data_IF_211845857676
#
_entry.id   IF_211845857676
#
_cell.length_a   1.000
_cell.length_b   1.000
_cell.length_c   1.000
_cell.angle_alpha   90.00
_cell.angle_beta   90.00
_cell.angle_gamma   90.00
#
_symmetry.space_group_name_H-M   'P 1'
#
loop_
_entity.id
_entity.type
_entity.pdbx_description
1 polymer ?
#
# COMPACT_ATOMS: atom_id res chain seq x y z
N UNK A 1 38.28 23.93 7.39
CA UNK A 1 37.40 23.08 7.81
C UNK A 1 37.56 21.65 8.06
N UNK A 2 38.50 21.38 9.37
CA UNK A 2 38.73 19.59 9.35
C UNK A 2 37.15 19.16 9.54
N UNK A 3 36.44 18.36 8.81
CA UNK A 3 35.04 17.37 8.86
C UNK A 3 35.05 16.89 9.92
N UNK A 4 34.49 16.74 11.12
CA UNK A 4 34.54 15.90 11.49
C UNK A 4 34.41 14.09 11.09
N UNK A 5 35.09 13.26 11.97
CA UNK A 5 35.13 12.41 11.61
C UNK A 5 33.92 11.06 11.66
N UNK A 6 32.68 11.07 10.62
CA UNK A 6 32.19 10.67 10.79
C UNK A 6 31.59 9.07 10.68
N UNK A 7 32.41 8.41 11.61
CA UNK A 7 33.31 6.80 11.39
C UNK A 7 32.07 6.24 11.92
N UNK A 8 31.15 6.36 13.22
CA UNK A 8 30.15 5.66 13.99
C UNK A 8 28.74 6.43 13.06
N UNK A 9 28.67 7.14 12.03
CA UNK A 9 28.03 7.25 11.84
C UNK A 9 27.84 6.83 10.51
N UNK A 10 28.75 6.35 9.63
CA UNK A 10 29.38 5.82 8.40
C UNK A 10 29.20 4.23 9.02
N UNK A 11 29.35 3.91 10.11
CA UNK A 11 29.61 2.27 10.60
C UNK A 11 27.48 1.98 10.25
N UNK A 12 27.28 2.47 11.51
CA UNK A 12 25.61 2.56 11.72
C UNK A 12 25.28 2.33 10.20
N UNK A 13 24.98 3.22 9.13
CA UNK A 13 24.41 3.56 8.14
C UNK A 13 24.88 2.17 7.12
N UNK A 14 26.36 1.94 7.35
CA UNK A 14 26.52 0.18 6.61
C UNK A 14 25.60 -0.69 7.26
N UNK A 15 25.77 -0.60 8.42
CA UNK A 15 25.04 -1.73 9.01
C UNK A 15 23.42 -1.71 8.68
N UNK A 16 22.86 -0.71 8.59
CA UNK A 16 21.54 -0.43 8.36
C UNK A 16 21.06 -1.33 6.55
N UNK A 17 22.05 -0.69 5.89
CA UNK A 17 21.65 -0.83 4.61
C UNK A 17 22.04 -2.44 3.94
N UNK A 18 23.01 -2.78 4.97
CA UNK A 18 23.06 -4.53 5.02
C UNK A 18 21.96 -5.21 5.00
N UNK A 19 20.99 -4.97 6.37
CA UNK A 19 20.27 -5.59 6.81
C UNK A 19 18.75 -5.06 5.55
N UNK A 20 19.20 -3.56 5.45
CA UNK A 20 17.89 -3.21 3.85
C UNK A 20 18.73 -3.20 2.67
N UNK A 21 19.35 -4.19 2.34
CA UNK A 21 20.10 -4.13 0.72
C UNK A 21 19.49 -3.10 -0.21
N UNK A 22 18.24 -3.17 -0.01
CA UNK A 22 17.09 -2.49 -1.07
C UNK A 22 16.70 -1.04 -0.81
N UNK A 23 17.21 -0.84 0.46
CA UNK A 23 16.58 0.87 0.73
C UNK A 23 17.60 2.27 -0.30
N UNK A 24 17.12 2.90 -0.19
CA UNK A 24 17.74 3.82 -0.70
C UNK A 24 18.15 5.13 0.54
N UNK A 25 18.90 5.91 0.35
CA UNK A 25 19.36 6.97 1.85
C UNK A 25 18.51 7.82 2.32
N UNK A 26 16.81 7.59 1.39
CA UNK A 26 16.46 8.45 2.34
C UNK A 26 15.27 7.79 3.50
N UNK A 27 14.89 6.43 2.89
CA UNK A 27 14.72 5.01 4.04
C UNK A 27 15.41 5.12 5.27
N UNK A 28 16.62 4.72 5.11
CA UNK A 28 17.99 4.92 5.88
C UNK A 28 17.91 6.35 6.38
N UNK A 29 18.16 6.91 6.11
CA UNK A 29 17.67 8.41 7.15
C UNK A 29 16.79 8.30 8.10
N UNK A 30 15.44 7.95 7.93
CA UNK A 30 14.95 7.74 8.18
C UNK A 30 14.80 7.12 9.88
N UNK A 31 15.78 6.05 9.17
CA UNK A 31 15.78 4.83 10.10
C UNK A 31 16.89 5.27 11.17
N UNK A 32 18.03 5.71 10.62
CA UNK A 32 19.03 6.60 11.60
C UNK A 32 18.30 7.66 12.66
N UNK A 33 17.55 8.68 12.21
CA UNK A 33 16.32 9.41 13.24
C UNK A 33 15.45 8.62 14.30
N UNK A 34 14.92 7.65 13.77
CA UNK A 34 13.88 6.48 14.57
C UNK A 34 14.97 5.75 15.75
N UNK A 35 16.35 5.93 15.88
CA UNK A 35 17.36 5.33 16.64
C UNK A 35 17.92 6.72 17.11
N UNK A 36 17.79 8.13 17.27
CA UNK A 36 17.81 9.11 17.80
C UNK A 36 18.87 9.90 16.86
N UNK A 37 19.42 9.65 15.86
CA UNK A 37 20.40 10.49 15.71
C UNK A 37 19.83 11.64 14.63
N UNK A 38 19.74 12.68 14.96
CA UNK A 38 20.25 14.01 14.79
C UNK A 38 20.88 14.17 13.45
N UNK A 39 20.41 14.10 11.78
CA UNK A 39 21.76 14.18 11.53
C UNK A 39 20.99 14.75 10.03
N UNK A 40 21.62 15.63 9.28
CA UNK A 40 20.97 16.32 8.11
C UNK A 40 20.97 15.60 6.81
N UNK A 41 19.76 15.53 6.05
CA UNK A 41 19.25 14.59 5.06
C UNK A 41 20.65 14.70 3.89
N UNK A 42 20.62 15.72 3.55
CA UNK A 42 22.34 15.86 3.01
C UNK A 42 23.11 15.43 3.16
N UNK A 43 23.82 15.41 4.35
CA UNK A 43 24.96 14.38 5.00
C UNK A 43 24.88 13.04 4.71
N UNK A 44 23.70 12.40 4.64
CA UNK A 44 23.28 11.13 4.64
C UNK A 44 23.51 10.67 3.71
N UNK A 45 22.61 11.36 2.61
CA UNK A 45 22.89 11.72 1.17
C UNK A 45 24.28 11.49 0.39
N UNK A 46 24.84 12.33 1.24
CA UNK A 46 26.81 12.52 0.87
C UNK A 46 27.51 11.33 0.95
N UNK A 47 27.77 10.27 2.76
CA UNK A 47 28.30 9.69 3.16
C UNK A 47 27.14 8.27 2.27
N UNK A 48 26.03 8.08 2.50
CA UNK A 48 25.66 7.14 1.10
C UNK A 48 26.00 6.64 -0.10
N UNK A 49 26.54 7.58 -0.96
CA UNK A 49 27.35 7.86 -1.91
C UNK A 49 29.07 7.17 -2.01
N UNK A 50 29.22 7.96 -0.74
CA UNK A 50 30.74 7.89 -0.60
C UNK A 50 31.29 6.35 0.02
N UNK A 51 29.99 5.60 0.27
CA UNK A 51 30.37 4.93 0.73
C UNK A 51 29.66 3.94 -0.56
N UNK A 52 29.44 3.94 -1.33
CA UNK A 52 28.92 2.89 -2.45
C UNK A 52 27.77 2.49 -2.40
N UNK A 53 26.79 2.81 -1.31
CA UNK A 53 25.62 2.15 -0.92
C UNK A 53 24.47 1.88 -1.78
N UNK A 54 24.69 3.10 -3.44
CA UNK A 54 23.82 3.10 -3.66
C UNK A 54 22.87 1.91 -4.61
N UNK A 55 22.04 1.82 -4.32
CA UNK A 55 20.79 0.64 -4.75
C UNK A 55 20.54 1.19 -6.63
N UNK A 56 21.19 0.36 -7.46
CA UNK A 56 20.62 0.25 -8.90
C UNK A 56 19.32 -0.30 -8.99
N UNK A 57 18.80 1.01 -9.40
CA UNK A 57 17.42 0.88 -9.97
C UNK A 57 17.51 0.21 -11.48
N UNK A 58 16.34 -0.62 -11.50
CA UNK A 58 16.45 -0.74 -12.93
C UNK A 58 15.84 0.15 -13.97
N UNK A 59 16.07 0.36 -14.82
CA UNK A 59 15.87 1.74 -15.88
C UNK A 59 14.87 1.19 -16.34
N UNK A 60 13.55 1.32 -16.04
CA UNK A 60 12.14 0.95 -16.91
C UNK A 60 12.00 1.42 -18.71
N UNK A 61 11.49 1.54 -19.46
CA UNK A 61 10.94 1.73 -20.69
C UNK A 61 10.47 3.11 -20.29
N UNK A 62 10.93 4.29 -20.72
CA UNK A 62 10.53 5.64 -20.39
C UNK A 62 8.97 5.33 -21.28
N UNK A 63 7.38 5.30 -20.51
CA UNK A 63 6.42 5.45 -21.39
C UNK A 63 6.04 7.13 -21.22
N UNK A 64 4.74 6.81 -22.56
CA UNK A 64 4.50 7.92 -22.57
C UNK A 64 3.48 8.69 -21.98
N UNK A 65 3.28 9.42 -21.31
CA UNK A 65 2.35 9.44 -19.95
C UNK A 65 1.49 10.72 -20.82
N UNK A 66 0.62 10.07 -20.92
CA UNK A 66 -1.20 10.86 -21.39
C UNK A 66 -1.44 11.33 -19.36
N UNK A 67 -2.64 12.55 -20.33
CA UNK A 67 -3.45 12.72 -18.94
C UNK A 67 -4.59 12.08 -18.53
N UNK A 68 -3.45 11.02 -17.51
CA UNK A 68 -4.02 10.53 -16.59
C UNK A 68 -5.07 10.87 -15.19
N UNK A 69 -6.68 10.73 -15.35
CA UNK A 69 -7.53 10.98 -14.10
C UNK A 69 -7.16 9.80 -12.92
N UNK A 70 -6.52 10.26 -12.00
CA UNK A 70 -6.24 9.83 -10.65
C UNK A 70 -7.96 8.65 -10.49
N UNK A 71 -7.49 7.74 -9.95
CA UNK A 71 -8.99 7.03 -9.53
C UNK A 71 -8.99 7.54 -8.51
N UNK A 72 -10.59 7.89 -8.11
CA UNK A 72 -10.42 8.63 -6.50
C UNK A 72 -9.84 7.18 -6.13
N UNK A 73 -9.22 8.02 -4.90
CA UNK A 73 -8.40 7.60 -3.57
C UNK A 73 -9.74 7.11 -2.00
N UNK A 74 -9.70 5.71 -1.90
CA UNK A 74 -11.12 5.99 -0.80
C UNK A 74 -10.13 6.62 0.54
N UNK A 75 -11.27 7.43 1.12
CA UNK A 75 -10.75 8.26 2.24
C UNK A 75 -10.16 7.48 3.70
N UNK A 76 -11.26 6.42 3.60
CA UNK A 76 -11.05 5.53 5.01
C UNK A 76 -10.64 4.14 4.75
N UNK A 77 -10.07 3.64 6.10
CA UNK A 77 -9.51 1.99 6.28
C UNK A 77 -10.74 1.49 5.96
N UNK A 78 -10.48 0.69 5.68
CA UNK A 78 -11.40 -0.72 4.99
C UNK A 78 -12.60 -0.53 3.96
N UNK A 79 -12.26 1.06 3.47
CA UNK A 79 -13.17 1.31 2.18
C UNK A 79 -12.84 0.43 1.19
N UNK A 80 -11.53 0.55 0.38
CA UNK A 80 -11.26 -0.69 -0.89
C UNK A 80 -10.03 -1.40 0.00
N UNK A 81 -10.03 -2.80 -0.70
CA UNK A 81 -9.03 -3.99 -0.74
C UNK A 81 -8.05 -4.24 -1.96
N UNK A 82 -7.10 -4.30 -1.90
CA UNK A 82 -6.97 -4.26 -3.68
C UNK A 82 -5.95 -6.08 -3.63
N UNK A 83 -6.86 -6.88 -4.67
CA UNK A 83 -6.00 -8.35 -4.36
C UNK A 83 -5.33 -8.34 -5.48
N UNK A 84 -4.15 -9.36 -5.41
CA UNK A 84 -3.35 -9.82 -6.63
C UNK A 84 -2.22 -11.13 -6.43
N UNK A 85 -1.80 -12.03 -7.44
CA UNK A 85 -0.68 -12.70 -6.95
C UNK A 85 0.52 -12.57 -7.77
N UNK A 86 1.35 -12.90 -6.44
CA UNK A 86 2.96 -12.53 -7.07
C UNK A 86 3.45 -14.26 -7.17
N UNK A 87 4.33 -14.48 -8.16
CA UNK A 87 4.73 -15.94 -8.25
C UNK A 87 6.00 -15.69 -8.20
N UNK A 88 6.55 -16.66 -7.31
CA UNK A 88 7.53 -17.74 -7.25
C UNK A 88 8.02 -19.00 -7.68
N UNK A 89 9.18 -19.14 -7.15
CA UNK A 89 9.95 -20.90 -7.07
C UNK A 89 10.76 -21.40 -5.87
N UNK A 90 10.72 -22.39 -5.56
CA UNK A 90 11.84 -22.58 -4.49
C UNK A 90 12.77 -23.45 -5.11
N UNK A 91 14.18 -23.59 -4.66
CA UNK A 91 15.37 -24.08 -5.50
C UNK A 91 15.19 -25.35 -5.94
N UNK A 92 14.01 -26.31 -5.32
CA UNK A 92 13.66 -27.52 -6.39
C UNK A 92 12.88 -27.06 -7.57
N UNK A 93 12.32 -25.62 -8.27
CA UNK A 93 12.00 -25.63 -9.39
C UNK A 93 10.70 -25.68 -9.33
N UNK A 94 9.76 -26.06 -7.88
CA UNK A 94 8.16 -26.15 -7.45
C UNK A 94 8.08 -24.85 -7.42
N UNK A 95 7.19 -24.20 -8.09
CA UNK A 95 6.37 -22.99 -8.18
C UNK A 95 5.68 -22.52 -7.10
N UNK A 96 5.80 -21.51 -6.33
CA UNK A 96 4.22 -21.62 -5.73
C UNK A 96 4.19 -19.97 -5.98
N UNK A 97 2.58 -19.51 -5.23
CA UNK A 97 2.34 -17.83 -5.56
C UNK A 97 2.04 -17.38 -4.14
N UNK A 98 1.83 -15.91 -4.07
CA UNK A 98 1.45 -15.44 -2.93
C UNK A 98 0.31 -14.59 -2.93
N UNK A 99 -0.70 -14.95 -2.46
CA UNK A 99 -2.34 -14.16 -2.56
C UNK A 99 -1.64 -13.01 -1.38
N UNK A 100 -1.59 -12.16 -2.22
CA UNK A 100 -1.80 -10.98 -1.49
C UNK A 100 -3.07 -9.52 -1.25
N UNK A 101 -3.54 -9.30 -0.41
CA UNK A 101 -4.34 -8.30 -0.08
C UNK A 101 -3.83 -6.93 0.75
N UNK A 102 -4.23 -5.93 0.20
CA UNK A 102 -3.38 -4.56 0.27
C UNK A 102 -4.81 -3.69 1.13
N UNK A 103 -4.79 -2.80 1.50
CA UNK A 103 -5.72 -1.97 2.25
C UNK A 103 -5.38 -0.61 1.27
N UNK A 104 -6.38 -0.12 0.50
CA UNK A 104 -5.81 0.84 -0.55
C UNK A 104 -5.22 2.54 0.47
N UNK A 105 -5.95 2.48 1.57
CA UNK A 105 -5.73 3.40 2.38
C UNK A 105 -4.28 3.91 3.43
N UNK A 106 -4.39 3.02 3.67
CA UNK A 106 -3.61 2.53 5.05
C UNK A 106 -2.19 2.05 4.64
N UNK A 107 -2.01 1.57 3.59
CA UNK A 107 -1.59 0.38 2.63
C UNK A 107 -0.94 -0.49 3.18
N UNK A 108 -1.62 -0.97 4.53
CA UNK A 108 -1.28 -2.18 4.97
C UNK A 108 -1.35 -3.43 4.36
N UNK A 109 -0.19 -4.31 4.24
CA UNK A 109 -0.20 -5.62 4.04
C UNK A 109 -1.32 -6.43 4.72
N UNK A 110 -2.52 -6.85 4.66
CA UNK A 110 -3.23 -7.37 5.66
C UNK A 110 -3.53 -8.74 5.37
N UNK A 111 -2.82 -9.29 3.96
CA UNK A 111 -2.81 -11.07 3.79
C UNK A 111 -1.57 -11.05 2.78
N UNK A 112 -0.90 -11.87 3.06
CA UNK A 112 0.32 -12.47 2.53
C UNK A 112 0.64 -14.41 2.51
N UNK A 113 -0.05 -15.12 1.86
CA UNK A 113 -0.53 -15.86 1.75
C UNK A 113 0.23 -16.95 0.97
N UNK A 114 1.25 -17.75 0.79
CA UNK A 114 2.06 -18.27 -0.21
C UNK A 114 1.49 -19.75 0.21
N UNK A 115 1.29 -20.55 -0.83
CA UNK A 115 1.23 -21.77 -1.54
C UNK A 115 1.13 -22.20 -3.11
N UNK A 116 1.62 -23.49 -2.81
CA UNK A 116 1.90 -23.73 -4.34
C UNK A 116 0.47 -24.28 -5.14
N UNK A 117 -0.61 -24.08 -4.62
CA UNK A 117 -2.14 -24.33 -5.18
C UNK A 117 -3.09 -23.41 -4.18
N UNK A 118 -3.39 -22.49 -4.86
CA UNK A 118 -4.33 -21.52 -4.22
C UNK A 118 -5.73 -21.27 -5.26
N UNK A 119 -6.70 -22.25 -4.75
CA UNK A 119 -8.24 -22.08 -5.50
C UNK A 119 -9.05 -21.27 -4.74
N UNK A 120 -10.30 -20.61 -5.75
CA UNK A 120 -11.01 -19.42 -5.24
C UNK A 120 -12.15 -20.33 -3.98
N UNK A 121 -11.64 -21.43 -3.23
CA UNK A 121 -12.39 -21.96 -1.81
C UNK A 121 -11.29 -21.25 -1.02
N UNK A 122 -10.30 -21.42 -1.21
CA UNK A 122 -9.38 -20.85 -0.90
C UNK A 122 -9.10 -19.27 -0.30
N UNK A 123 -9.45 -19.13 -1.47
CA UNK A 123 -9.08 -16.92 -1.47
C UNK A 123 -10.36 -16.76 -0.49
N UNK A 124 -11.69 -17.47 -1.17
CA UNK A 124 -12.92 -17.53 0.11
C UNK A 124 -12.46 -17.27 1.71
N UNK A 125 -12.33 -18.68 1.75
CA UNK A 125 -11.81 -18.67 3.27
C UNK A 125 -10.81 -17.46 4.21
N UNK A 126 -9.35 -17.33 3.38
CA UNK A 126 -8.26 -16.14 3.92
C UNK A 126 -9.22 -15.01 3.70
N UNK A 127 -10.32 -14.67 2.74
CA UNK A 127 -11.39 -13.50 3.16
C UNK A 127 -12.04 -13.27 3.96
N UNK A 128 -12.61 -14.96 4.48
CA UNK A 128 -13.74 -14.45 5.15
C UNK A 128 -13.06 -14.25 6.72
N UNK A 129 -11.77 -15.27 6.84
CA UNK A 129 -10.96 -15.17 8.18
C UNK A 129 -10.61 -13.34 8.50
N UNK A 130 -10.30 -12.61 7.24
CA UNK A 130 -9.55 -11.56 7.17
C UNK A 130 -10.63 -10.86 7.37
N UNK A 131 -11.84 -10.58 7.02
CA UNK A 131 -13.40 -9.89 7.46
C UNK A 131 -13.53 -10.12 8.58
N UNK A 132 -13.34 -11.20 9.54
CA UNK A 132 -13.37 -11.39 10.80
C UNK A 132 -12.33 -10.49 12.06
N UNK A 133 -11.45 -10.74 11.45
CA UNK A 133 -10.81 -9.70 12.37
C UNK A 133 -10.30 -8.09 12.18
N UNK A 134 -10.65 -7.80 10.48
CA UNK A 134 -10.50 -6.72 10.46
C UNK A 134 -11.78 -5.99 10.17
N UNK A 135 -13.12 -6.56 9.90
CA UNK A 135 -14.18 -5.89 9.91
C UNK A 135 -14.07 -5.93 7.66
N UNK A 136 -15.60 -5.55 7.66
CA UNK A 136 -16.10 -5.82 6.20
C UNK A 136 -15.05 -4.70 5.40
N UNK A 137 -14.77 -5.29 4.22
CA UNK A 137 -14.51 -3.85 3.62
C UNK A 137 -15.46 -3.25 2.53
N UNK A 138 -15.48 -2.30 1.87
CA UNK A 138 -16.54 -1.38 1.39
C UNK A 138 -16.07 -2.13 0.03
N UNK A 139 -15.46 -2.40 -0.48
CA UNK A 139 -15.47 -2.82 -1.75
C UNK A 139 -13.59 -3.71 -1.68
N UNK A 140 -13.37 -4.45 -2.86
CA UNK A 140 -12.92 -5.28 -3.44
C UNK A 140 -12.03 -5.25 -4.59
N UNK A 141 -11.20 -4.91 -5.00
CA UNK A 141 -10.82 -5.22 -6.18
C UNK A 141 -9.45 -5.58 -6.60
N UNK A 142 -9.78 -6.39 -7.81
CA UNK A 142 -8.74 -7.62 -8.31
C UNK A 142 -8.72 -7.35 -9.87
N UNK A 143 -7.35 -8.73 -10.32
CA UNK A 143 -7.58 -8.59 -11.83
C UNK A 143 -8.52 -9.96 -12.32
N UNK A 144 -8.80 -10.31 -13.22
CA UNK A 144 -9.18 -11.29 -13.98
C UNK A 144 -9.15 -12.71 -13.97
N UNK A 145 -8.56 -13.10 -12.83
CA UNK A 145 -7.82 -14.80 -12.29
C UNK A 145 -8.20 -14.91 -12.23
N UNK A 146 -8.17 -16.48 -12.77
CA UNK A 146 -9.24 -17.60 -12.61
C UNK A 146 -9.92 -18.04 -11.35
N UNK A 147 -8.84 -17.72 -10.16
CA UNK A 147 -9.87 -18.10 -8.75
C UNK A 147 -10.26 -17.18 -8.37
N UNK A 148 -9.97 -15.71 -8.41
CA UNK A 148 -10.83 -14.57 -8.29
C UNK A 148 -12.32 -14.25 -8.87
N UNK A 149 -12.62 -14.98 -10.53
CA UNK A 149 -14.18 -14.77 -10.99
C UNK A 149 -14.18 -16.43 -10.89
N UNK A 150 -14.01 -17.22 -9.88
CA UNK A 150 -14.42 -18.36 -9.91
C UNK A 150 -16.34 -18.50 -8.94
N UNK A 151 -17.22 -19.06 -9.11
CA UNK A 151 -18.36 -19.44 -8.78
C UNK A 151 -18.25 -19.39 -7.38
N UNK A 152 -17.15 -20.30 -6.58
CA UNK A 152 -16.98 -19.88 -5.08
C UNK A 152 -16.71 -18.36 -4.54
N UNK A 153 -16.46 -17.49 -5.28
CA UNK A 153 -15.89 -16.43 -4.86
C UNK A 153 -17.17 -15.87 -5.31
N UNK A 154 -18.11 -15.75 -6.77
CA UNK A 154 -18.88 -15.01 -6.88
C UNK A 154 -20.39 -15.43 -5.60
N UNK A 155 -20.38 -16.65 -5.55
CA UNK A 155 -21.57 -17.16 -4.40
C UNK A 155 -21.27 -16.47 -2.85
N UNK A 156 -19.47 -16.22 -2.80
CA UNK A 156 -19.16 -15.39 -1.38
C UNK A 156 -19.85 -13.99 -1.09
N UNK A 157 -19.44 -13.47 -2.97
CA UNK A 157 -19.51 -11.99 -2.38
C UNK A 157 -21.61 -11.95 -2.33
N UNK A 158 -22.12 -12.69 -2.54
CA UNK A 158 -23.43 -12.11 -2.66
C UNK A 158 -24.06 -12.68 -1.21
N UNK A 159 -23.41 -13.83 -0.82
CA UNK A 159 -23.57 -13.72 0.66
C UNK A 159 -23.01 -12.78 2.14
N UNK A 160 -21.59 -12.54 1.63
CA UNK A 160 -20.83 -11.88 2.37
C UNK A 160 -21.29 -10.31 2.31
N UNK A 161 -22.48 -9.93 1.39
CA UNK A 161 -22.70 -8.53 0.56
C UNK A 161 -21.10 -8.05 0.28
N UNK A 162 -20.31 -8.47 -0.14
CA UNK A 162 -19.35 -7.58 -0.68
C UNK A 162 -19.21 -7.33 -1.97
N UNK A 163 -18.74 -5.67 -2.41
CA UNK A 163 -18.73 -5.32 -3.56
C UNK A 163 -17.38 -5.82 -4.19
N UNK A 164 -17.23 -6.28 -5.63
CA UNK A 164 -16.25 -6.63 -5.87
C UNK A 164 -16.47 -6.11 -7.38
N UNK A 165 -15.25 -5.72 -7.47
CA UNK A 165 -14.52 -4.56 -8.84
C UNK A 165 -13.38 -5.30 -9.81
N UNK A 166 -13.66 -5.99 -11.00
CA UNK A 166 -12.79 -6.97 -11.56
C UNK A 166 -12.16 -5.56 -12.51
N UNK A 167 -10.67 -5.37 -12.67
CA UNK A 167 -10.54 -4.68 -13.06
C UNK A 167 -9.91 -4.76 -14.98
N UNK A 168 -10.47 -3.67 -15.47
CA UNK A 168 -10.51 -3.77 -17.21
C UNK A 168 -9.40 -3.95 -17.54
N UNK A 169 -9.32 -5.27 -18.58
CA UNK A 169 -8.07 -5.52 -19.28
C UNK A 169 -7.34 -4.47 -20.44
N UNK A 170 -5.82 -4.35 -19.75
CA UNK A 170 -5.15 -2.83 -19.91
C UNK A 170 -4.97 -2.06 -19.58
N UNK A 171 -6.00 -1.81 -18.50
CA UNK A 171 -5.85 -0.16 -17.51
C UNK A 171 -5.43 -0.74 -16.19
N UNK A 172 -3.91 -1.13 -15.99
CA UNK A 172 -3.14 -1.84 -14.55
C UNK A 172 -3.52 -0.63 -13.63
N UNK A 173 -3.51 0.65 -13.87
CA UNK A 173 -4.10 1.49 -13.26
C UNK A 173 -5.13 1.19 -11.95
N UNK A 174 -6.41 1.07 -12.34
CA UNK A 174 -7.06 0.25 -11.45
C UNK A 174 -6.49 -0.56 -10.37
N UNK A 175 -5.73 -1.08 -10.23
CA UNK A 175 -4.97 -2.29 -9.22
C UNK A 175 -3.53 -1.98 -8.44
N UNK A 176 -3.23 -0.36 -9.10
CA UNK A 176 -1.90 0.23 -8.87
C UNK A 176 -1.45 -0.32 -7.39
N UNK A 177 -2.34 -0.41 -6.51
CA UNK A 177 -1.58 -0.30 -5.04
C UNK A 177 -0.94 -1.69 -4.67
N UNK A 178 -1.72 -2.78 -5.06
CA UNK A 178 -1.36 -4.16 -4.73
C UNK A 178 -0.24 -4.39 -5.67
N UNK A 179 0.20 -3.97 -7.04
CA UNK A 179 0.78 -4.03 -7.81
C UNK A 179 2.30 -3.25 -7.30
N UNK A 180 1.66 -2.06 -6.50
CA UNK A 180 3.18 -1.71 -6.26
C UNK A 180 3.69 -1.92 -5.03
N UNK A 181 2.68 -2.98 -3.83
CA UNK A 181 3.03 -3.57 -2.98
C UNK A 181 3.74 -4.53 -3.54
N UNK A 182 3.46 -6.13 -4.63
CA UNK A 182 4.14 -7.10 -5.12
C UNK A 182 5.59 -6.62 -5.64
N UNK A 183 5.67 -5.53 -6.12
CA UNK A 183 6.82 -5.08 -6.83
C UNK A 183 8.02 -4.79 -5.64
N UNK A 184 7.58 -4.53 -4.46
CA UNK A 184 8.23 -4.20 -3.17
C UNK A 184 8.85 -5.66 -2.72
N UNK A 185 7.67 -6.42 -2.23
CA UNK A 185 7.63 -7.97 -2.13
C UNK A 185 8.80 -8.70 -3.53
N UNK A 186 8.73 -8.65 -4.34
CA UNK A 186 9.50 -8.77 -5.13
C UNK A 186 10.93 -8.31 -5.21
N UNK A 187 11.08 -7.12 -4.86
CA UNK A 187 12.74 -6.21 -4.79
C UNK A 187 13.39 -6.81 -3.61
N UNK A 188 12.21 -6.80 -2.63
CA UNK A 188 12.74 -6.54 -0.67
C UNK A 188 13.23 -7.94 -0.30
N UNK A 189 12.19 -8.70 -1.26
CA UNK A 189 12.07 -9.94 -0.52
C UNK A 189 12.62 -11.69 -1.43
N UNK A 190 11.51 -11.66 -2.64
CA UNK A 190 11.57 -12.41 -3.28
C UNK A 190 13.06 -12.71 -4.55
N UNK A 191 13.19 -11.48 -4.98
CA UNK A 191 14.97 -11.67 -5.73
C UNK A 191 15.57 -11.73 -4.71
N UNK A 192 15.84 -11.75 -3.33
CA UNK A 192 16.80 -11.47 -2.35
C UNK A 192 16.86 -13.20 -1.60
N UNK A 193 16.00 -13.63 -1.74
CA UNK A 193 15.86 -14.99 -0.78
C UNK A 193 15.71 -16.05 -2.24
N UNK A 194 16.42 -17.51 -1.41
CA UNK A 194 16.22 -18.45 -2.26
C UNK A 194 15.64 -19.45 -1.33
N UNK A 195 14.24 -19.76 -1.88
CA UNK A 195 13.52 -20.25 -0.78
C UNK A 195 13.63 -22.13 -0.99
N UNK A 196 14.24 -22.68 0.19
CA UNK A 196 14.61 -24.28 0.05
C UNK A 196 13.12 -24.66 0.59
N UNK A 197 12.22 -24.38 0.66
CA UNK A 197 10.86 -25.35 1.00
C UNK A 197 9.52 -24.31 0.98
N UNK A 198 8.27 -25.17 0.90
CA UNK A 198 7.04 -23.73 1.36
C UNK A 198 6.89 -23.52 2.63
N UNK A 199 7.30 -23.85 3.55
CA UNK A 199 7.94 -23.72 5.26
C UNK A 199 8.65 -22.41 5.18
N UNK A 200 9.90 -22.36 4.75
CA UNK A 200 10.49 -21.46 4.41
C UNK A 200 10.02 -20.26 3.67
N UNK A 201 9.46 -20.59 2.98
CA UNK A 201 8.67 -18.94 2.03
C UNK A 201 7.54 -18.64 3.04
N UNK A 202 6.64 -19.39 3.63
CA UNK A 202 5.84 -18.82 4.55
C UNK A 202 6.54 -17.71 5.83
N UNK A 203 7.05 -18.52 6.39
CA UNK A 203 8.27 -17.88 7.62
C UNK A 203 8.29 -16.73 7.08
N UNK A 204 9.41 -16.31 6.09
CA UNK A 204 10.06 -15.67 5.16
C UNK A 204 9.32 -14.25 4.70
N UNK A 205 7.71 -14.93 3.99
CA UNK A 205 7.01 -13.95 3.81
C UNK A 205 6.08 -13.08 5.14
N UNK A 206 6.25 -13.94 6.14
CA UNK A 206 5.11 -13.39 7.09
C UNK A 206 6.00 -12.24 7.91
N UNK A 207 7.51 -13.05 8.13
CA UNK A 207 8.03 -11.51 8.68
C UNK A 207 8.57 -10.47 8.26
N UNK A 208 8.49 -10.65 6.76
CA UNK A 208 8.80 -9.64 5.81
C UNK A 208 7.30 -8.35 5.95
N UNK A 209 6.25 -9.09 5.82
CA UNK A 209 4.76 -7.92 5.75
C UNK A 209 5.02 -7.71 6.97
N UNK A 210 5.33 -8.61 8.02
CA UNK A 210 5.15 -7.81 9.82
C UNK A 210 5.71 -6.32 9.10
N UNK A 211 7.36 -6.54 8.79
CA UNK A 211 8.14 -5.27 8.65
C UNK A 211 7.84 -4.38 7.58
N UNK A 212 7.15 -5.24 7.03
CA UNK A 212 6.17 -3.70 6.03
C UNK A 212 4.91 -3.34 6.63
N UNK A 213 4.47 -3.76 7.60
CA UNK A 213 3.54 -3.09 7.95
C UNK A 213 4.01 -2.02 9.53
N UNK A 214 4.89 -2.61 9.87
CA UNK A 214 5.42 -2.20 11.65
C UNK A 214 7.31 -1.22 11.44
N UNK A 215 7.92 -1.93 10.66
CA UNK A 215 9.36 -0.83 10.72
C UNK A 215 9.43 0.02 9.40
N UNK A 216 8.92 -0.54 7.98
CA UNK A 216 9.52 -0.13 6.78
C UNK A 216 8.94 1.56 6.57
N UNK A 217 9.42 2.40 6.45
CA UNK A 217 8.92 3.81 5.92
C UNK A 217 8.54 3.86 4.92
N UNK A 218 7.14 4.04 4.48
CA UNK A 218 6.78 4.58 3.26
C UNK A 218 6.47 5.99 2.88
N UNK A 219 7.12 6.37 2.08
CA UNK A 219 7.26 7.63 1.31
C UNK A 219 6.11 8.52 1.02
N UNK A 220 4.86 7.62 0.54
CA UNK A 220 3.48 7.76 0.34
C UNK A 220 2.77 7.95 1.55
N UNK A 221 3.10 7.49 2.40
CA UNK A 221 2.67 8.04 3.91
C UNK A 221 3.35 9.13 5.17
N UNK A 222 4.23 9.58 4.32
CA UNK A 222 5.15 10.93 4.97
C UNK A 222 6.27 10.25 5.40
N UNK A 223 6.71 9.25 5.11
CA UNK A 223 7.86 8.15 6.36
C UNK A 223 6.78 7.53 7.07
N UNK A 224 5.63 7.51 8.04
CA UNK A 224 5.13 6.74 8.40
C UNK A 224 5.42 5.13 8.00
N UNK A 225 4.57 4.40 9.07
CA UNK A 225 4.68 3.17 8.44
C UNK A 225 3.21 2.90 8.68
N UNK A 226 2.62 1.56 7.78
CA UNK A 226 1.16 1.39 7.34
C UNK A 226 0.26 1.45 8.46
N UNK A 227 1.19 0.39 9.77
CA UNK A 227 0.19 0.09 10.83
C UNK A 227 0.21 1.78 11.91
N UNK A 228 1.25 2.56 11.93
CA UNK A 228 0.97 3.72 12.55
C UNK A 228 0.24 4.81 11.83
N UNK A 229 0.18 4.72 10.46
CA UNK A 229 -0.55 5.50 9.92
C UNK A 229 -1.91 5.24 10.08
N UNK A 230 -2.36 3.95 10.29
CA UNK A 230 -3.84 3.52 10.06
C UNK A 230 -4.36 3.88 11.58
N UNK A 231 -3.11 3.73 12.77
CA UNK A 231 -3.32 4.02 13.88
C UNK A 231 -4.02 5.27 13.91
N UNK A 232 -3.52 6.28 13.63
CA UNK A 232 -3.57 7.82 13.50
C UNK A 232 -5.11 8.18 12.76
N UNK A 233 -5.04 7.15 11.76
CA UNK A 233 -6.50 7.21 11.13
C UNK A 233 -7.68 7.16 12.03
N UNK A 234 -7.42 6.05 12.80
CA UNK A 234 -8.57 5.59 13.88
C UNK A 234 -8.86 6.28 15.02
N UNK A 235 -7.63 6.97 15.17
CA UNK A 235 -7.60 8.33 16.10
C UNK A 235 -8.37 9.58 15.83
N UNK A 236 -8.07 9.58 14.57
CA UNK A 236 -9.19 11.21 13.70
C UNK A 236 -10.11 11.01 13.91
N UNK A 237 -10.50 9.68 13.30
CA UNK A 237 -11.86 9.53 12.89
C UNK A 237 -12.70 9.58 14.55
N UNK A 238 -11.97 8.84 15.72
CA UNK A 238 -12.87 8.06 16.83
C UNK A 238 -12.85 9.69 17.40
N UNK A 239 -11.79 10.91 17.27
CA UNK A 239 -12.11 12.46 17.65
C UNK A 239 -13.04 13.15 17.16
N UNK A 240 -12.93 12.92 15.96
CA UNK A 240 -14.41 13.57 14.47
C UNK A 240 -15.90 13.02 15.27
N UNK A 241 -15.52 11.71 15.77
CA UNK A 241 -17.21 11.25 16.12
C UNK A 241 -17.21 11.99 17.64
N UNK A 242 -16.70 12.07 18.49
CA UNK A 242 -16.76 12.32 19.92
C UNK A 242 -17.12 14.25 19.83
N UNK A 243 -16.47 14.61 18.67
CA UNK A 243 -17.04 16.28 18.24
C UNK A 243 -18.56 16.35 17.65
N UNK A 244 -18.58 15.49 16.89
CA UNK A 244 -19.89 15.76 16.41
C UNK A 244 -20.82 14.97 17.51
N UNK A 245 -21.12 13.99 18.22
CA UNK A 245 -21.57 13.64 19.25
C UNK A 245 -21.79 14.84 20.48
N UNK A 246 -21.07 15.78 20.46
CA UNK A 246 -20.79 16.86 21.58
C UNK A 246 -22.01 18.13 20.91
N UNK A 247 -22.62 17.86 19.70
CA UNK A 247 -23.16 19.23 19.23
C UNK A 247 -24.48 18.42 18.28
N UNK A 248 -25.33 17.49 19.28
CA UNK A 248 -26.63 17.34 18.98
C UNK A 248 -27.52 18.73 18.57
N UNK A 249 -27.90 19.63 17.94
CA UNK A 249 -29.12 20.35 17.61
C UNK A 249 -28.32 22.18 16.96
N UNK A 250 -28.48 21.78 15.83
CA UNK A 250 -28.96 22.88 14.83
C UNK A 250 -29.13 22.11 13.22
N UNK A 251 -30.18 22.30 13.02
CA UNK A 251 -30.10 21.86 11.39
C UNK A 251 -29.80 22.74 10.48
N UNK A 252 -29.11 22.47 9.75
CA UNK A 252 -28.25 23.39 8.22
C UNK A 252 -29.57 24.07 8.13
N UNK A 253 -29.73 25.20 7.76
CA UNK A 253 -30.56 25.86 6.94
C UNK A 253 -29.91 25.37 5.73
N UNK A 254 -30.83 25.02 4.47
CA UNK A 254 -30.42 25.01 3.47
C UNK A 254 -30.19 26.10 2.60
N UNK A 255 -29.09 26.21 1.29
CA UNK A 255 -28.77 27.24 0.82
C UNK A 255 -30.10 28.04 0.14
N UNK A 256 -30.55 28.74 0.44
CA UNK A 256 -31.64 29.46 -0.26
C UNK A 256 -31.23 29.59 -2.14
N UNK A 257 -32.38 28.82 -2.88
CA UNK A 257 -32.20 29.36 -4.02
C UNK A 257 -32.36 30.72 -4.17
N UNK A 258 -31.45 31.09 -5.44
CA UNK A 258 -31.23 32.37 -5.83
C UNK A 258 -31.83 32.21 -7.31
N UNK A 259 -33.03 32.92 -7.43
CA UNK A 259 -33.94 32.98 -8.46
C UNK A 259 -33.17 33.16 -9.64
N UNK A 260 -33.85 32.47 -11.00
CA UNK A 260 -33.21 33.24 -12.03
C UNK A 260 -34.55 34.16 -12.34
N UNK A 261 -34.68 35.57 -12.80
CA UNK A 261 -35.02 36.28 -13.19
C UNK A 261 -34.41 37.54 -13.68
N UNK A 262 -34.54 37.71 -15.04
CA UNK A 262 -34.55 38.96 -15.74
C UNK A 262 -33.03 39.14 -16.76
N UNK A 263 -33.55 38.90 -17.38
CA UNK A 263 -32.79 39.00 -19.27
C UNK A 263 -33.94 38.59 -20.42
N UNK A 264 -35.00 39.00 -20.22
CA UNK A 264 -35.91 39.19 -21.37
C UNK A 264 -36.72 40.63 -21.14
N UNK A 265 -35.82 41.48 -21.65
CA UNK A 265 -36.43 42.72 -22.15
C UNK A 265 -35.47 44.23 -23.11
N UNK A 266 -35.29 43.59 -24.46
CA UNK A 266 -34.46 44.63 -25.14
C UNK A 266 -34.33 44.37 -26.41
N UNK A 267 -35.54 43.97 -26.97
CA UNK A 267 -35.32 43.86 -28.72
C UNK A 267 -36.75 43.79 -28.67
N UNK A 268 -36.79 45.42 -28.88
CA UNK A 268 -38.15 45.76 -30.35
C UNK A 268 -37.69 47.42 -29.81
N UNK A 269 -37.24 47.80 -31.29
CA UNK A 269 -37.28 49.22 -31.91
C UNK A 269 -36.46 49.62 -32.70
N UNK A 270 -36.18 49.48 -33.79
CA UNK A 270 -35.19 50.20 -34.77
C UNK A 270 -34.59 49.31 -35.94
#
# INVERSE_FOLDING_TARGET
SQRDDDTELRLKLRELAQQRRRFGYRRLHILLRREGLTINRKKTQRLYREEGLTVRRRKGRKRAVGARAPAPVPALPNQRWSLDFVHDQMITGRRFRVFNVVDDVTRECLAAVPDTSISGKRVVRELTDLIARRGKPGMIVSDNGTELTSNAVLEWCGAAKVEWHYTTPGKPTQNAFVESFNGRMRDELLNETLFTSLAHAREKIAIWAEDYNTGRPHSSLGYATPAAFAADLKKQGAASLRIAGGYATQPLASPAHVGKNDAEALIATG
#
